data_IF_827007918517
#
_entry.id   IF_827007918517
#
_cell.length_a   1.000
_cell.length_b   1.000
_cell.length_c   1.000
_cell.angle_alpha   90.00
_cell.angle_beta   90.00
_cell.angle_gamma   90.00
#
_symmetry.space_group_name_H-M   'P 1'
#
loop_
_entity.id
_entity.type
_entity.pdbx_description
1 polymer ?
#
# COMPACT_ATOMS: atom_id res chain seq x y z
N UNK A 1 -4.44 13.34 -28.43
CA UNK A 1 -5.16 12.44 -28.69
C UNK A 1 -4.54 11.35 -28.00
N UNK A 2 -5.85 10.78 -27.70
CA UNK A 2 -6.13 9.04 -27.66
C UNK A 2 -6.11 8.05 -28.45
N UNK A 3 -4.79 7.08 -28.50
CA UNK A 3 -5.00 5.97 -29.31
C UNK A 3 -5.93 5.44 -29.27
N UNK A 4 -5.91 4.57 -30.83
CA UNK A 4 -7.50 3.73 -31.47
C UNK A 4 -7.25 2.20 -29.80
N UNK A 5 -5.77 1.67 -29.63
CA UNK A 5 -5.72 1.17 -28.99
C UNK A 5 -6.04 1.46 -27.61
N UNK A 6 -5.73 2.70 -26.98
CA UNK A 6 -6.10 3.30 -25.83
C UNK A 6 -7.83 3.49 -25.97
N UNK A 7 -8.42 3.60 -26.80
CA UNK A 7 -9.63 3.91 -26.60
C UNK A 7 -10.15 2.13 -26.68
N UNK A 8 -9.97 1.30 -27.38
CA UNK A 8 -10.16 -0.15 -27.30
C UNK A 8 -10.17 -0.84 -25.92
N UNK A 9 -8.43 -0.12 -24.92
CA UNK A 9 -8.49 -0.61 -23.71
C UNK A 9 -9.67 -0.04 -22.86
N UNK A 10 -9.98 1.02 -22.80
CA UNK A 10 -11.67 1.78 -22.19
C UNK A 10 -12.27 0.48 -22.12
N UNK A 11 -12.55 0.24 -23.72
CA UNK A 11 -13.82 0.04 -24.05
C UNK A 11 -14.06 -1.68 -23.24
N UNK A 12 -12.73 -2.00 -23.61
CA UNK A 12 -12.33 -3.53 -22.55
C UNK A 12 -12.36 -3.77 -21.23
N UNK A 13 -12.22 -2.67 -20.50
CA UNK A 13 -12.55 -2.18 -19.45
C UNK A 13 -14.09 -2.41 -18.52
N UNK A 14 -14.52 -1.59 -19.43
CA UNK A 14 -15.54 -1.27 -18.96
C UNK A 14 -16.77 -1.76 -20.36
N UNK A 15 -16.74 -3.24 -20.73
CA UNK A 15 -17.39 -3.90 -21.54
C UNK A 15 -18.92 -3.91 -21.86
N UNK A 16 -19.19 -5.01 -21.07
CA UNK A 16 -20.78 -5.43 -20.93
C UNK A 16 -21.30 -5.94 -19.30
N UNK A 17 -22.54 -5.28 -18.92
CA UNK A 17 -22.83 -5.41 -17.41
C UNK A 17 -22.84 -7.22 -16.79
N UNK A 18 -22.39 -8.42 -17.84
CA UNK A 18 -22.28 -9.39 -17.72
C UNK A 18 -20.89 -10.35 -18.05
N UNK A 19 -20.30 -9.31 -19.20
CA UNK A 19 -19.69 -9.79 -19.57
C UNK A 19 -17.92 -9.31 -19.59
N UNK A 20 -16.78 -9.24 -19.43
CA UNK A 20 -15.59 -8.46 -19.34
C UNK A 20 -14.99 -8.43 -20.99
N UNK A 21 -14.66 -7.19 -21.10
CA UNK A 21 -13.63 -7.38 -22.38
C UNK A 21 -12.17 -8.87 -22.17
N UNK A 22 -11.53 -8.76 -23.24
CA UNK A 22 -10.42 -9.29 -23.19
C UNK A 22 -9.56 -9.24 -22.13
N UNK A 23 -9.31 -7.91 -22.13
CA UNK A 23 -7.57 -6.91 -21.27
C UNK A 23 -8.67 -7.67 -20.00
N UNK A 24 -9.61 -7.03 -19.46
CA UNK A 24 -10.30 -7.16 -18.06
C UNK A 24 -10.73 -8.72 -17.62
N UNK A 25 -10.75 -9.58 -18.53
CA UNK A 25 -10.50 -10.73 -17.78
C UNK A 25 -9.01 -11.48 -18.08
N UNK A 26 -8.51 -10.98 -18.96
CA UNK A 26 -6.90 -11.70 -18.97
C UNK A 26 -5.98 -11.30 -17.71
N UNK A 27 -6.45 -9.83 -16.80
CA UNK A 27 -6.24 -9.24 -15.96
C UNK A 27 -7.07 -10.16 -14.91
N UNK A 28 -8.16 -10.24 -14.30
CA UNK A 28 -8.59 -11.71 -13.31
C UNK A 28 -7.96 -12.36 -13.65
N UNK A 29 -7.93 -13.22 -14.67
CA UNK A 29 -7.38 -14.71 -15.22
C UNK A 29 -5.88 -14.39 -14.62
N UNK A 30 -4.93 -13.60 -14.99
CA UNK A 30 -3.46 -13.46 -14.21
C UNK A 30 -3.55 -13.64 -12.72
N UNK A 31 -4.55 -12.58 -11.54
CA UNK A 31 -4.50 -12.26 -10.60
C UNK A 31 -4.94 -12.97 -10.14
N UNK A 32 -5.93 -14.45 -10.57
CA UNK A 32 -6.40 -15.36 -9.23
C UNK A 32 -5.81 -16.37 -9.54
N UNK A 33 -4.77 -16.27 -10.59
CA UNK A 33 -3.89 -18.06 -10.82
C UNK A 33 -2.22 -17.34 -9.65
N UNK A 34 -2.29 -16.33 -9.71
CA UNK A 34 -1.07 -15.39 -8.95
C UNK A 34 -1.38 -15.52 -7.78
N UNK A 35 -2.24 -15.35 -7.32
CA UNK A 35 -2.74 -15.91 -5.75
C UNK A 35 -2.84 -17.26 -5.60
N UNK A 36 -3.79 -18.14 -6.33
CA UNK A 36 -3.32 -19.72 -6.19
C UNK A 36 -2.21 -20.06 -6.41
N UNK A 37 -1.86 -19.46 -6.95
CA UNK A 37 0.29 -20.78 -6.92
C UNK A 37 1.57 -19.57 -6.42
N UNK A 38 0.94 -18.15 -5.34
CA UNK A 38 1.87 -17.91 -4.36
C UNK A 38 2.76 -19.13 -3.15
N UNK A 39 2.17 -19.86 -3.37
CA UNK A 39 3.30 -20.72 -2.28
C UNK A 39 4.60 -21.42 -2.87
N UNK A 40 4.14 -21.07 -4.50
CA UNK A 40 5.13 -22.20 -5.11
C UNK A 40 6.11 -21.12 -5.43
N UNK A 41 6.30 -19.78 -5.28
CA UNK A 41 7.10 -18.69 -5.12
C UNK A 41 8.60 -18.96 -4.01
N UNK A 42 7.96 -19.35 -2.88
CA UNK A 42 8.60 -19.28 -1.82
C UNK A 42 9.48 -20.75 -1.65
N UNK A 43 9.59 -21.52 -2.36
CA UNK A 43 10.54 -22.88 -2.57
C UNK A 43 11.77 -22.45 -3.16
N UNK A 44 12.95 -22.49 -2.49
CA UNK A 44 13.97 -22.51 -3.16
C UNK A 44 14.56 -22.73 -4.41
N UNK A 45 15.27 -22.75 -5.25
CA UNK A 45 15.39 -22.86 -6.94
C UNK A 45 16.23 -23.91 -6.72
N UNK A 46 16.86 -25.06 -5.39
CA UNK A 46 17.62 -26.02 -5.57
C UNK A 46 16.46 -27.37 -5.72
N UNK A 47 14.92 -27.54 -5.96
CA UNK A 47 14.18 -28.32 -6.08
C UNK A 47 14.41 -28.21 -7.67
N UNK A 48 13.47 -29.98 -8.56
CA UNK A 48 13.44 -29.60 -9.82
C UNK A 48 12.62 -29.27 -9.73
N UNK A 49 11.55 -28.20 -9.36
CA UNK A 49 10.61 -27.58 -10.19
C UNK A 49 10.86 -26.19 -9.85
N UNK A 50 11.57 -25.98 -10.93
CA UNK A 50 11.68 -24.46 -10.79
C UNK A 50 11.23 -23.88 -11.96
N UNK A 51 10.26 -24.22 -12.40
CA UNK A 51 9.49 -24.07 -13.75
C UNK A 51 8.55 -23.04 -12.74
N UNK A 52 7.77 -23.53 -11.85
CA UNK A 52 7.15 -23.38 -11.30
C UNK A 52 6.74 -21.62 -10.81
N UNK A 53 8.38 -21.07 -10.15
CA UNK A 53 8.59 -19.63 -9.81
C UNK A 53 8.90 -18.92 -11.28
N UNK A 54 9.62 -19.52 -12.45
CA UNK A 54 9.42 -18.51 -13.36
C UNK A 54 8.06 -18.61 -14.18
N UNK A 55 7.53 -19.21 -14.07
CA UNK A 55 6.20 -19.09 -14.90
C UNK A 55 5.44 -18.18 -13.98
N UNK A 56 5.68 -17.93 -12.72
CA UNK A 56 5.06 -17.53 -11.68
C UNK A 56 5.28 -15.69 -11.99
N UNK A 57 6.69 -15.91 -12.04
CA UNK A 57 7.54 -14.45 -12.37
C UNK A 57 7.36 -13.97 -13.40
N UNK A 58 7.03 -14.80 -14.58
CA UNK A 58 6.63 -14.43 -15.97
C UNK A 58 5.22 -13.95 -16.10
N UNK A 59 4.70 -14.07 -15.50
CA UNK A 59 3.30 -13.91 -15.22
C UNK A 59 3.00 -12.91 -14.60
N UNK A 60 3.67 -12.93 -13.24
CA UNK A 60 3.67 -11.13 -12.74
C UNK A 60 3.82 -10.17 -12.90
N UNK A 61 5.15 -10.24 -14.12
CA UNK A 61 5.70 -8.93 -14.77
C UNK A 61 4.00 -8.78 -15.83
N UNK A 62 3.42 -9.60 -16.98
CA UNK A 62 2.47 -9.45 -17.25
C UNK A 62 1.48 -8.74 -16.58
N UNK A 63 1.06 -9.18 -15.61
CA UNK A 63 -0.16 -8.59 -15.11
C UNK A 63 0.42 -7.38 -14.41
N UNK A 64 1.80 -6.85 -14.39
CA UNK A 64 2.04 -5.96 -14.06
C UNK A 64 2.17 -5.04 -15.00
N UNK A 65 2.10 -5.11 -16.34
CA UNK A 65 2.43 -4.27 -17.06
C UNK A 65 0.87 -4.13 -17.87
N UNK A 66 0.11 -4.88 -17.90
CA UNK A 66 -1.27 -4.39 -17.60
C UNK A 66 -1.87 -3.60 -16.78
N UNK A 67 -1.64 -3.72 -15.46
CA UNK A 67 -2.02 -2.58 -14.86
C UNK A 67 -1.43 -1.03 -15.00
N UNK A 68 0.40 -1.61 -15.27
CA UNK A 68 1.03 0.12 -15.72
C UNK A 68 0.39 0.57 -16.76
N UNK A 69 -0.08 0.26 -17.87
CA UNK A 69 -0.78 0.34 -19.08
C UNK A 69 -2.27 1.29 -18.73
N UNK A 70 -3.02 0.35 -17.98
CA UNK A 70 -4.33 1.00 -17.40
C UNK A 70 -4.44 2.42 -16.96
N UNK A 71 -2.93 2.52 -15.82
CA UNK A 71 -2.61 3.63 -15.16
C UNK A 71 -1.99 4.61 -16.05
N UNK A 72 -1.30 4.60 -17.00
CA UNK A 72 -0.75 5.22 -18.71
C UNK A 72 -1.88 5.51 -19.02
N UNK A 73 -3.44 4.92 -19.24
CA UNK A 73 -4.43 5.11 -20.02
C UNK A 73 -5.80 6.15 -19.16
N UNK A 74 -4.92 6.22 -17.99
CA UNK A 74 -6.28 7.36 -17.05
C UNK A 74 -5.36 8.83 -17.34
N UNK A 75 -3.89 8.69 -17.19
CA UNK A 75 -3.07 9.74 -17.04
C UNK A 75 -3.42 10.46 -18.15
N UNK A 76 -3.40 9.65 -19.75
CA UNK A 76 -3.50 10.45 -21.21
C UNK A 76 -5.08 10.59 -21.28
N UNK A 77 -6.24 10.43 -20.58
CA UNK A 77 -7.44 10.58 -20.63
C UNK A 77 -7.50 11.31 -20.05
N UNK A 78 -7.11 11.50 -19.22
CA UNK A 78 -7.43 12.80 -18.04
C UNK A 78 -6.85 14.18 -18.62
N UNK A 79 -5.32 14.21 -19.58
CA UNK A 79 -4.58 15.19 -20.49
C UNK A 79 -5.55 15.10 -21.77
N UNK A 80 -6.34 13.99 -22.21
CA UNK A 80 -6.85 14.79 -23.57
C UNK A 80 -8.43 14.63 -23.78
N UNK A 81 -9.30 14.18 -23.34
CA UNK A 81 -10.51 14.07 -23.22
C UNK A 81 -11.11 15.52 -22.95
N UNK A 82 -12.32 15.37 -23.90
CA UNK A 82 -13.07 16.68 -23.77
C UNK A 82 -13.92 16.52 -22.22
N UNK A 83 -13.96 17.56 -21.58
CA UNK A 83 -14.42 18.24 -20.19
C UNK A 83 -15.77 17.23 -19.99
N UNK A 84 -16.90 17.05 -20.99
CA UNK A 84 -17.79 16.65 -20.92
C UNK A 84 -17.99 15.07 -20.55
N UNK A 85 -16.87 14.32 -21.75
CA UNK A 85 -16.71 12.89 -20.85
C UNK A 85 -15.75 12.68 -20.31
N UNK A 86 -14.99 13.09 -19.73
CA UNK A 86 -13.92 13.01 -18.50
C UNK A 86 -14.40 13.08 -17.34
N UNK A 87 -15.43 14.26 -17.00
CA UNK A 87 -16.39 13.96 -15.74
C UNK A 87 -17.29 12.83 -15.43
N UNK A 88 -18.01 12.16 -16.84
CA UNK A 88 -19.02 11.22 -16.77
C UNK A 88 -17.73 9.71 -16.40
N UNK A 89 -16.78 9.86 -16.91
CA UNK A 89 -16.26 8.22 -17.29
C UNK A 89 -15.15 8.10 -15.74
N UNK A 90 -14.72 9.53 -15.64
CA UNK A 90 -13.37 9.82 -14.50
C UNK A 90 -13.63 8.83 -13.33
N UNK A 91 -14.79 9.01 -12.48
CA UNK A 91 -15.05 8.25 -11.32
C UNK A 91 -14.64 6.45 -11.55
N UNK A 92 -14.97 5.99 -12.49
CA UNK A 92 -14.93 5.01 -12.57
C UNK A 92 -13.36 4.20 -13.14
N UNK A 93 -12.90 4.91 -14.19
CA UNK A 93 -11.48 4.97 -14.53
C UNK A 93 -10.57 5.14 -13.20
N UNK A 94 -10.65 6.31 -12.19
CA UNK A 94 -9.88 6.30 -10.88
C UNK A 94 -10.18 5.28 -10.05
N UNK A 95 -11.32 4.68 -9.74
CA UNK A 95 -11.56 3.13 -8.82
C UNK A 95 -10.92 2.23 -9.60
N UNK A 96 -10.77 2.06 -10.98
CA UNK A 96 -10.34 0.31 -11.25
C UNK A 96 -8.61 0.69 -11.50
N UNK A 97 -8.14 1.95 -11.55
CA UNK A 97 -6.90 2.15 -12.00
C UNK A 97 -6.03 2.08 -10.08
N UNK A 98 -7.66 2.45 -9.15
CA UNK A 98 -6.65 2.46 -7.77
C UNK A 98 -6.72 1.12 -7.14
N UNK A 99 -7.63 0.37 -8.00
CA UNK A 99 -7.47 -1.07 -7.31
C UNK A 99 -6.51 -1.24 -7.91
N UNK A 100 -5.94 -1.53 -9.53
CA UNK A 100 -5.00 -1.68 -9.79
C UNK A 100 -3.86 -1.62 -9.38
N UNK A 101 -3.70 -0.50 -8.79
CA UNK A 101 -2.50 -0.24 -8.28
C UNK A 101 -2.33 -0.85 -6.95
N UNK A 102 -3.21 -0.66 -6.33
CA UNK A 102 -2.98 -2.02 -4.56
C UNK A 102 -2.95 -3.61 -5.18
N UNK A 103 -3.34 -3.78 -6.13
CA UNK A 103 -3.40 -5.12 -6.78
C UNK A 103 -2.26 -5.58 -7.49
N UNK A 104 -1.10 -4.69 -7.82
CA UNK A 104 -0.29 -5.31 -8.64
C UNK A 104 0.76 -4.91 -7.26
N UNK A 105 0.93 -3.76 -6.58
CA UNK A 105 1.46 -3.73 -4.94
C UNK A 105 1.61 -5.13 -4.39
N UNK A 106 0.35 -5.57 -3.97
CA UNK A 106 0.03 -6.98 -3.35
C UNK A 106 0.33 -7.52 -4.06
N UNK A 107 0.49 -8.39 -5.55
CA UNK A 107 1.39 -9.45 -6.32
C UNK A 107 2.49 -9.18 -6.08
N UNK A 108 3.25 -7.81 -5.52
CA UNK A 108 4.75 -7.64 -5.68
C UNK A 108 4.98 -8.56 -4.42
N UNK A 109 4.36 -7.95 -3.77
CA UNK A 109 4.87 -8.54 -2.15
C UNK A 109 4.41 -9.87 -2.21
N UNK A 110 3.43 -10.80 -2.73
CA UNK A 110 3.50 -12.06 -2.57
C UNK A 110 4.66 -12.76 -2.95
N UNK A 111 5.57 -12.24 -4.21
CA UNK A 111 6.61 -12.34 -5.04
C UNK A 111 7.52 -12.44 -3.65
N UNK A 112 7.83 -11.59 -2.71
CA UNK A 112 9.21 -11.13 -1.85
C UNK A 112 8.79 -12.28 -0.63
N UNK A 113 7.74 -13.11 -0.36
CA UNK A 113 7.55 -13.79 0.71
C UNK A 113 7.39 -15.04 0.57
N UNK A 114 7.94 -16.01 1.42
CA UNK A 114 7.80 -17.57 1.85
C UNK A 114 6.23 -17.28 2.09
N UNK A 115 5.37 -17.41 1.62
CA UNK A 115 3.88 -17.51 2.24
C UNK A 115 4.14 -19.23 2.32
N UNK A 116 3.65 -19.58 3.46
CA UNK A 116 3.71 -21.09 4.42
C UNK A 116 2.52 -20.86 4.61
N UNK A 117 1.22 -20.19 4.23
CA UNK A 117 0.00 -20.64 4.68
C UNK A 117 -1.19 -20.53 3.08
N UNK A 118 -1.82 -21.39 2.71
CA UNK A 118 -2.72 -20.77 1.74
C UNK A 118 -3.49 -19.76 1.70
N UNK A 119 -3.80 -18.39 1.05
CA UNK A 119 -4.59 -17.77 0.75
C UNK A 119 -5.75 -18.31 0.95
N UNK A 120 -7.07 -18.11 2.08
CA UNK A 120 -7.96 -18.19 1.89
C UNK A 120 -8.93 -17.59 1.22
N UNK A 121 -9.51 -17.70 0.42
CA UNK A 121 -11.04 -17.23 -0.46
C UNK A 121 -11.36 -16.26 0.68
N UNK A 122 -11.75 -14.76 0.19
CA UNK A 122 -12.33 -14.12 1.26
C UNK A 122 -13.54 -14.63 1.30
N UNK A 123 -14.07 -15.32 2.03
CA UNK A 123 -15.52 -16.08 2.34
C UNK A 123 -16.28 -15.29 3.33
N UNK A 124 -15.73 -14.01 3.61
CA UNK A 124 -16.49 -13.68 4.62
C UNK A 124 -17.33 -12.07 3.77
N UNK A 125 -17.39 -11.96 2.54
CA UNK A 125 -17.35 -10.75 2.01
C UNK A 125 -18.86 -11.21 1.22
N UNK A 126 -19.88 -10.62 2.02
CA UNK A 126 -21.65 -10.61 1.14
C UNK A 126 -21.44 -10.05 -0.27
N UNK A 127 -21.95 -10.92 -0.79
CA UNK A 127 -22.33 -10.73 -2.58
C UNK A 127 -22.89 -9.67 -2.88
N UNK A 128 -24.00 -8.44 -1.68
CA UNK A 128 -24.12 -7.81 -2.32
C UNK A 128 -23.06 -6.37 -1.99
N UNK A 129 -22.08 -6.54 -1.56
CA UNK A 129 -20.84 -5.71 -0.56
C UNK A 129 -19.92 -5.41 -1.78
N UNK A 130 -19.80 -5.68 -2.74
CA UNK A 130 -19.54 -6.02 -4.00
C UNK A 130 -19.67 -5.40 -5.00
N UNK A 131 -19.49 -3.77 -5.60
CA UNK A 131 -19.58 -3.51 -6.98
C UNK A 131 -19.99 -4.41 -7.86
N UNK A 132 -20.55 -3.79 -8.83
CA UNK A 132 -20.59 -5.02 -10.48
C UNK A 132 -19.49 -4.84 -11.17
N UNK A 133 -18.84 -5.55 -12.13
CA UNK A 133 -18.12 -5.68 -13.24
C UNK A 133 -16.92 -5.80 -12.63
N UNK A 134 -15.79 -5.43 -13.70
CA UNK A 134 -14.17 -5.63 -13.03
C UNK A 134 -13.92 -5.07 -11.56
N UNK A 135 -13.86 -3.95 -11.51
CA UNK A 135 -14.07 -3.30 -10.27
C UNK A 135 -14.40 -4.37 -8.75
N UNK A 136 -15.31 -4.71 -8.14
CA UNK A 136 -15.94 -5.92 -7.60
C UNK A 136 -15.14 -7.21 -7.44
N UNK A 137 -14.77 -7.66 -9.23
CA UNK A 137 -14.10 -8.94 -8.88
C UNK A 137 -12.56 -8.35 -8.74
N UNK A 138 -12.18 -7.37 -8.62
CA UNK A 138 -10.93 -7.45 -8.38
C UNK A 138 -10.70 -7.10 -6.94
N UNK A 139 -11.37 -6.13 -6.37
CA UNK A 139 -12.21 -6.13 -5.05
C UNK A 139 -12.01 -7.46 -3.69
N UNK A 140 -13.16 -8.34 -4.28
CA UNK A 140 -13.25 -9.28 -4.20
C UNK A 140 -11.61 -10.76 -3.99
N UNK A 141 -11.00 -10.65 -4.97
CA UNK A 141 -9.55 -11.18 -5.09
C UNK A 141 -8.70 -10.19 -3.91
N UNK A 142 -8.90 -8.66 -3.65
CA UNK A 142 -7.89 -8.74 -2.41
C UNK A 142 -8.52 -9.37 -1.41
N UNK A 143 -7.32 -9.90 0.13
CA UNK A 143 -7.65 -10.35 1.09
C UNK A 143 -8.01 -9.31 2.32
N UNK A 144 -8.86 -8.39 1.63
CA UNK A 144 -10.04 -7.19 2.42
C UNK A 144 -10.58 -7.45 3.15
N UNK A 145 -10.93 -6.98 4.33
CA UNK A 145 -12.20 -7.39 5.20
C UNK A 145 -13.47 -7.09 4.69
N UNK A 146 -14.73 -7.12 5.21
CA UNK A 146 -16.00 -6.51 4.74
C UNK A 146 -16.35 -5.10 4.79
N UNK A 147 -14.98 -4.55 5.03
CA UNK A 147 -15.00 -3.05 5.01
C UNK A 147 -15.19 -2.10 3.72
N UNK A 148 -16.48 -1.93 3.42
CA UNK A 148 -16.81 -1.81 2.42
C UNK A 148 -16.21 0.02 2.36
N UNK A 149 -16.49 0.76 3.89
CA UNK A 149 -15.57 2.43 3.37
C UNK A 149 -14.31 2.12 2.65
N UNK A 150 -13.70 1.28 2.48
CA UNK A 150 -12.07 1.48 1.99
C UNK A 150 -11.98 1.50 0.63
N UNK A 151 -13.43 1.16 0.04
CA UNK A 151 -13.60 1.32 -1.47
C UNK A 151 -14.65 2.61 -1.62
N UNK A 152 -15.45 2.97 -0.87
CA UNK A 152 -16.26 3.91 -1.23
C UNK A 152 -16.14 5.06 -1.02
N UNK A 153 -15.75 5.96 -2.07
CA UNK A 153 -14.79 7.37 -1.92
C UNK A 153 -15.77 7.99 -2.93
N UNK A 154 -15.61 9.60 -3.00
CA UNK A 154 -15.75 10.18 -3.89
C UNK A 154 -14.26 10.62 -4.82
N UNK A 155 -14.20 10.53 -5.77
CA UNK A 155 -13.04 10.82 -6.78
C UNK A 155 -12.98 12.31 -6.81
N UNK A 156 -11.65 12.59 -6.47
CA UNK A 156 -11.26 14.08 -6.51
C UNK A 156 -11.77 14.82 -7.78
N UNK A 157 -12.84 16.05 -7.38
CA UNK A 157 -13.50 17.14 -8.09
C UNK A 157 -12.44 17.36 -9.42
N UNK A 158 -11.27 17.22 -9.13
CA UNK A 158 -9.74 17.85 -10.20
C UNK A 158 -9.32 16.45 -10.41
N UNK A 159 -9.52 15.91 -11.29
CA UNK A 159 -8.52 14.83 -11.90
C UNK A 159 -7.09 15.22 -11.94
N UNK A 160 -6.46 13.90 -11.25
CA UNK A 160 -5.03 14.13 -11.41
C UNK A 160 -4.48 13.57 -12.47
N UNK A 161 -2.96 14.17 -12.86
CA UNK A 161 -2.86 13.54 -13.98
C UNK A 161 -1.58 12.65 -13.78
N UNK A 162 -0.80 12.78 -12.45
CA UNK A 162 -0.14 11.90 -11.85
C UNK A 162 0.16 10.64 -11.72
N UNK A 163 1.03 10.18 -12.37
CA UNK A 163 1.56 8.76 -12.12
C UNK A 163 1.79 8.31 -10.93
N UNK A 164 1.19 7.26 -10.71
CA UNK A 164 1.81 6.53 -9.55
C UNK A 164 2.40 5.54 -9.35
N UNK A 165 3.59 4.78 -8.25
CA UNK A 165 3.89 3.45 -8.41
C UNK A 165 3.88 3.17 -6.93
N UNK A 166 2.92 2.14 -6.85
CA UNK A 166 3.03 1.26 -5.37
C UNK A 166 3.60 0.15 -5.15
N UNK A 167 4.71 -0.06 -4.68
CA UNK A 167 5.31 -1.50 -4.65
C UNK A 167 6.55 -1.56 -2.93
N UNK A 168 6.55 -2.93 -2.55
CA UNK A 168 6.97 -3.17 -1.84
C UNK A 168 8.39 -2.26 -1.45
N UNK A 169 8.82 -2.61 -0.38
CA UNK A 169 10.61 -1.91 0.18
C UNK A 169 11.35 -2.28 -0.50
N UNK A 170 12.06 -1.65 -1.33
CA UNK A 170 13.45 -2.21 -1.71
C UNK A 170 14.77 -1.82 -0.98
N UNK A 171 15.93 -2.65 -0.96
CA UNK A 171 17.10 -2.19 0.28
C UNK A 171 17.47 -1.31 0.08
N UNK A 172 17.82 -0.68 -1.76
CA UNK A 172 17.57 1.15 -2.26
C UNK A 172 17.09 1.78 -1.65
N UNK A 173 15.79 1.68 -1.24
CA UNK A 173 14.99 2.78 -0.49
C UNK A 173 15.36 2.85 0.98
N UNK A 174 16.18 1.95 1.59
CA UNK A 174 16.22 2.37 3.10
C UNK A 174 17.15 3.34 3.23
N UNK A 175 18.09 3.49 1.93
CA UNK A 175 18.84 4.97 2.07
C UNK A 175 18.14 5.83 1.19
N UNK A 176 17.34 6.00 0.09
CA UNK A 176 16.60 6.94 -0.29
C UNK A 176 14.79 7.25 0.84
N UNK A 177 14.55 6.64 1.61
CA UNK A 177 13.45 7.20 2.70
C UNK A 177 14.09 7.34 3.86
N UNK A 178 15.64 7.29 3.95
CA UNK A 178 16.37 8.22 4.77
C UNK A 178 16.56 9.26 4.57
N UNK A 179 15.93 9.89 3.39
CA UNK A 179 16.04 11.01 2.94
C UNK A 179 15.26 12.04 1.88
N UNK A 180 13.95 11.06 2.05
CA UNK A 180 12.99 12.37 0.63
C UNK A 180 12.84 13.49 1.29
N UNK A 181 13.69 14.67 0.91
CA UNK A 181 14.06 15.68 0.81
C UNK A 181 13.18 16.88 1.52
N UNK A 182 14.00 18.14 2.16
CA UNK A 182 13.60 19.11 3.48
C UNK A 182 12.35 19.97 3.04
N UNK A 183 11.77 19.41 2.03
CA UNK A 183 10.29 20.04 2.17
C UNK A 183 8.71 19.48 2.88
N UNK A 184 8.87 18.76 3.21
CA UNK A 184 8.37 18.48 4.65
C UNK A 184 9.30 19.41 5.61
N UNK A 185 8.28 19.87 5.93
CA UNK A 185 9.11 20.85 6.63
C UNK A 185 10.19 19.82 7.95
N UNK A 186 11.24 20.25 8.11
CA UNK A 186 12.43 19.83 8.98
C UNK A 186 12.71 18.52 8.98
N UNK A 187 13.37 17.67 8.23
CA UNK A 187 14.37 16.84 8.60
C UNK A 187 13.99 15.35 8.31
N UNK A 188 15.28 14.77 8.03
CA UNK A 188 15.49 12.76 8.34
C UNK A 188 15.44 12.32 9.82
N UNK A 189 15.08 13.31 10.69
CA UNK A 189 14.69 12.71 12.00
C UNK A 189 13.54 12.41 12.21
N UNK A 190 12.58 12.77 11.39
CA UNK A 190 11.13 12.64 11.58
C UNK A 190 10.64 11.00 11.13
N UNK A 191 11.33 11.00 9.56
CA UNK A 191 11.33 9.95 9.13
C UNK A 191 11.81 8.44 10.14
N UNK A 192 12.96 8.60 10.66
CA UNK A 192 13.64 7.43 11.59
C UNK A 192 12.88 7.54 12.92
N UNK A 193 12.15 8.32 12.96
CA UNK A 193 11.28 8.82 14.32
C UNK A 193 9.90 7.54 14.50
N UNK A 194 9.35 7.15 13.35
CA UNK A 194 7.98 6.06 13.66
C UNK A 194 8.18 4.76 12.83
N UNK A 195 8.86 4.94 11.73
CA UNK A 195 9.16 4.15 10.40
C UNK A 195 10.21 3.02 10.73
N UNK A 196 11.69 3.69 12.26
CA UNK A 196 12.99 2.83 12.04
C UNK A 196 12.85 1.64 12.75
N UNK A 197 11.75 1.29 13.40
CA UNK A 197 11.17 0.60 14.30
C UNK A 197 10.96 -0.92 13.06
N UNK A 198 9.85 -0.11 12.63
CA UNK A 198 9.21 -1.31 10.94
C UNK A 198 10.27 -1.74 10.31
N UNK A 199 11.25 -0.46 9.64
CA UNK A 199 12.28 -0.88 8.82
C UNK A 199 13.49 -2.24 9.67
N UNK A 200 13.64 -2.05 10.98
CA UNK A 200 13.90 -3.22 11.31
C UNK A 200 13.69 -4.43 11.60
N UNK A 201 12.48 -3.96 12.53
CA UNK A 201 11.79 -5.25 12.84
C UNK A 201 10.41 -6.12 11.99
N UNK A 202 9.90 -4.94 11.45
CA UNK A 202 9.20 -5.53 10.35
C UNK A 202 9.25 -5.51 9.08
N UNK A 203 10.15 -5.28 8.16
CA UNK A 203 10.15 -4.54 6.48
C UNK A 203 9.56 -5.37 5.83
N UNK A 204 9.01 -6.61 6.07
CA UNK A 204 8.21 -7.14 5.22
C UNK A 204 6.73 -6.81 5.03
N UNK A 205 6.28 -5.97 5.84
CA UNK A 205 5.02 -5.35 5.70
C UNK A 205 4.84 -3.77 5.36
N UNK A 206 6.58 -3.25 4.44
CA UNK A 206 6.25 -1.78 4.08
C UNK A 206 6.40 -1.71 2.62
N UNK A 207 5.25 -0.88 2.48
CA UNK A 207 5.04 -0.16 0.73
C UNK A 207 5.61 1.66 0.72
N UNK A 208 6.00 1.28 -0.43
CA UNK A 208 6.12 2.82 -1.07
C UNK A 208 5.50 3.12 -1.68
N UNK A 209 5.21 4.40 -1.93
CA UNK A 209 4.14 4.96 -2.93
C UNK A 209 5.20 6.17 -3.40
N UNK A 210 5.31 5.87 -5.18
CA UNK A 210 6.88 6.61 -5.89
C UNK A 210 5.69 7.67 -6.59
N UNK A 211 6.07 8.98 -6.89
CA UNK A 211 5.48 9.74 -8.26
C UNK A 211 6.55 9.91 -8.93
N UNK A 212 6.78 10.79 -9.87
CA UNK A 212 7.69 11.22 -10.81
C UNK A 212 8.82 11.72 -9.98
N UNK A 213 8.49 12.30 -8.89
CA UNK A 213 9.40 12.95 -8.08
C UNK A 213 10.09 12.36 -7.16
N UNK A 214 9.63 10.67 -6.97
CA UNK A 214 10.07 9.48 -6.14
C UNK A 214 9.29 9.54 -5.05
N UNK A 215 9.76 8.84 -4.10
CA UNK A 215 9.12 8.67 -2.84
C UNK A 215 8.30 9.68 -2.17
N UNK A 216 7.19 9.43 -1.80
CA UNK A 216 5.69 10.65 -1.75
C UNK A 216 5.12 9.70 -1.07
N UNK A 217 4.85 8.54 -0.32
CA UNK A 217 4.21 8.20 0.57
C UNK A 217 5.11 6.61 1.28
N UNK A 218 4.45 6.28 2.24
CA UNK A 218 4.63 4.95 2.79
C UNK A 218 3.46 4.38 3.58
N UNK A 219 3.60 2.89 3.91
CA UNK A 219 2.54 1.93 4.71
C UNK A 219 3.58 1.20 5.31
N UNK A 220 3.62 1.05 6.32
CA UNK A 220 4.12 0.24 7.39
C UNK A 220 3.46 -0.67 8.30
N UNK A 221 3.41 -2.07 8.72
CA UNK A 221 2.86 -2.52 9.59
C UNK A 221 3.42 -3.55 10.17
N UNK A 222 3.11 -3.99 11.24
CA UNK A 222 3.25 -5.14 12.02
C UNK A 222 2.38 -6.41 12.57
N UNK A 223 2.48 -7.57 12.19
CA UNK A 223 1.37 -8.34 12.32
C UNK A 223 1.23 -8.68 13.54
N UNK A 224 2.41 -8.97 14.53
CA UNK A 224 1.70 -9.09 15.54
C UNK A 224 2.53 -7.87 16.78
N UNK A 225 1.56 -6.82 17.09
CA UNK A 225 2.05 -5.50 17.55
C UNK A 225 2.79 -6.10 18.95
N UNK A 226 2.28 -6.70 19.80
CA UNK A 226 2.61 -7.22 21.63
C UNK A 226 4.14 -7.80 20.85
N UNK A 227 4.77 -8.22 20.06
CA UNK A 227 5.62 -8.82 19.62
C UNK A 227 6.76 -7.81 19.37
N UNK A 228 6.35 -6.39 18.45
CA UNK A 228 6.77 -5.61 17.91
C UNK A 228 7.17 -4.85 19.07
N UNK A 229 6.24 -3.98 19.56
CA UNK A 229 6.20 -3.21 20.91
C UNK A 229 7.65 -3.71 21.85
N UNK A 230 7.47 -4.99 21.92
CA UNK A 230 8.45 -6.03 23.25
C UNK A 230 9.39 -5.45 22.76
N UNK A 231 9.71 -5.76 21.11
CA UNK A 231 10.90 -5.64 20.52
C UNK A 231 11.47 -4.75 20.78
N UNK A 232 10.53 -3.44 19.80
CA UNK A 232 11.10 -2.10 19.75
C UNK A 232 11.87 -1.72 20.96
N UNK A 233 10.89 -1.69 22.71
CA UNK A 233 11.08 -1.27 23.43
C UNK A 233 12.69 -1.92 24.18
N UNK A 234 12.67 -3.03 24.06
CA UNK A 234 13.83 -3.91 24.33
C UNK A 234 15.79 -4.08 24.06
N UNK A 235 15.19 -3.71 22.46
CA UNK A 235 16.47 -3.45 21.42
C UNK A 235 16.04 -2.30 20.88
N UNK A 236 15.54 -1.85 20.08
CA UNK A 236 16.13 -0.77 19.02
C UNK A 236 15.50 0.62 19.72
N UNK A 237 14.73 0.68 20.76
CA UNK A 237 14.68 2.03 21.63
C UNK A 237 16.24 2.31 22.51
N UNK A 238 16.62 1.28 23.07
CA UNK A 238 17.96 1.46 23.07
C UNK A 238 19.03 1.39 22.79
N UNK A 239 19.44 1.08 21.41
CA UNK A 239 20.03 1.28 20.71
C UNK A 239 19.93 2.84 19.74
N UNK A 240 18.85 3.38 19.55
CA UNK A 240 18.29 4.38 19.27
C UNK A 240 18.87 5.95 20.14
N UNK A 241 18.70 5.66 21.41
CA UNK A 241 19.23 6.27 22.80
C UNK A 241 20.82 6.60 22.70
N UNK A 242 21.23 4.76 22.25
CA UNK A 242 22.72 4.68 22.60
C UNK A 242 23.48 5.71 21.20
N UNK A 243 22.86 5.78 20.31
CA UNK A 243 23.35 6.79 19.33
C UNK A 243 23.08 8.14 18.88
N UNK A 244 21.68 8.55 19.64
CA UNK A 244 21.65 9.70 20.08
C UNK A 244 21.12 10.02 21.64
N UNK A 245 22.31 10.12 22.59
CA UNK A 245 22.41 10.37 23.93
C UNK A 245 22.23 11.92 24.24
N UNK A 246 21.27 11.90 25.56
CA UNK A 246 20.62 13.19 26.16
C UNK A 246 21.94 14.34 25.55
N UNK A 247 23.03 14.35 25.97
CA UNK A 247 24.15 15.52 25.97
C UNK A 247 24.37 15.82 24.69
N UNK A 248 24.15 14.92 23.45
CA UNK A 248 24.03 15.76 22.18
C UNK A 248 22.84 16.82 21.85
N UNK A 249 22.00 16.97 22.82
CA UNK A 249 21.21 18.69 22.78
C UNK A 249 21.68 19.97 22.94
N UNK A 250 22.89 19.78 23.65
CA UNK A 250 23.12 21.57 23.83
C UNK A 250 24.00 21.81 22.74
N UNK A 251 24.37 21.34 21.54
CA UNK A 251 24.95 21.27 20.37
C UNK A 251 24.84 21.30 19.21
N UNK A 252 23.77 20.07 19.14
CA UNK A 252 23.30 19.93 18.05
C UNK A 252 21.94 21.19 17.32
N UNK A 253 22.13 21.05 16.15
CA UNK A 253 21.17 21.52 15.57
C UNK A 253 19.79 21.30 15.75
N UNK A 254 18.63 22.30 15.28
CA UNK A 254 17.47 21.83 16.15
C UNK A 254 16.66 20.76 15.65
N UNK A 255 17.16 20.37 14.77
CA UNK A 255 16.53 18.78 14.36
C UNK A 255 16.85 17.74 15.12
N UNK A 256 18.09 17.42 15.54
CA UNK A 256 18.75 16.77 16.19
C UNK A 256 18.16 16.24 18.08
N UNK A 257 17.99 17.95 17.99
CA UNK A 257 17.19 18.30 19.81
C UNK A 257 15.84 17.48 19.52
N UNK A 258 15.06 17.52 17.99
CA UNK A 258 13.45 16.90 18.43
C UNK A 258 13.38 15.50 18.08
N UNK A 259 14.70 15.04 17.69
CA UNK A 259 15.16 13.53 17.33
C UNK A 259 15.17 12.92 18.73
N UNK A 260 15.96 13.45 19.87
CA UNK A 260 16.47 13.42 21.11
C UNK A 260 14.96 13.41 22.08
N UNK A 261 14.32 14.37 21.64
CA UNK A 261 12.96 14.91 22.64
C UNK A 261 11.92 13.10 22.53
N UNK A 262 11.90 13.02 21.46
CA UNK A 262 11.35 12.15 20.76
C UNK A 262 11.73 10.29 21.26
N UNK A 263 13.06 9.81 21.67
CA UNK A 263 13.30 8.89 21.77
C UNK A 263 13.53 8.80 22.93
N UNK A 264 14.05 9.81 23.84
CA UNK A 264 13.71 9.96 25.30
C UNK A 264 12.41 10.39 26.04
N UNK A 265 11.18 10.16 24.82
CA UNK A 265 9.66 10.43 25.61
C UNK A 265 9.40 8.74 26.13
N UNK A 266 8.61 9.36 26.95
CA UNK A 266 7.68 8.15 27.73
C UNK A 266 6.89 7.57 26.71
N UNK A 267 6.83 6.58 25.82
CA UNK A 267 5.55 6.20 25.10
C UNK A 267 4.71 5.50 25.71
N UNK A 268 3.15 6.21 25.76
CA UNK A 268 2.17 5.55 26.20
C UNK A 268 2.05 3.94 26.06
N UNK A 269 1.57 3.13 26.64
CA UNK A 269 1.26 1.65 26.91
C UNK A 269 0.11 2.07 25.89
N UNK A 270 0.18 0.80 24.94
CA UNK A 270 -1.16 -0.08 24.40
C UNK A 270 -1.99 -0.47 25.16
N UNK A 271 -2.83 0.06 25.58
CA UNK A 271 -3.79 -1.18 26.51
C UNK A 271 -4.10 -2.53 25.87
N UNK A 272 -3.95 -3.59 27.00
CA UNK A 272 -3.95 -4.63 26.72
C UNK A 272 -5.39 -5.45 25.85
N UNK A 273 -6.78 -4.48 26.16
CA UNK A 273 -7.76 -4.99 25.28
C UNK A 273 -7.73 -4.56 23.80
N UNK A 274 -6.84 -3.59 23.38
CA UNK A 274 -7.11 -3.16 22.28
C UNK A 274 -5.79 -3.93 21.34
N UNK A 275 -4.62 -4.59 22.10
CA UNK A 275 -4.62 -5.86 21.29
C UNK A 275 -4.79 -7.02 20.94
N UNK A 276 -5.11 -7.18 22.04
CA UNK A 276 -5.97 -8.78 22.07
C UNK A 276 -7.40 -8.64 20.73
N UNK A 277 -7.90 -7.38 20.46
CA UNK A 277 -8.79 -7.06 19.26
C UNK A 277 -8.42 -6.49 18.67
N UNK A 278 -7.01 -6.08 17.90
CA UNK A 278 -6.53 -5.54 17.01
C UNK A 278 -5.06 -6.15 17.68
N UNK A 279 -4.64 -7.28 16.56
CA UNK A 279 -3.45 -7.89 16.80
C UNK A 279 -2.19 -7.25 16.06
N UNK A 280 -2.54 -6.60 14.89
CA UNK A 280 -1.77 -6.16 14.00
C UNK A 280 -1.62 -4.14 14.04
N UNK A 281 -0.32 -3.87 13.76
CA UNK A 281 0.32 -2.42 14.21
C UNK A 281 -0.01 -1.66 13.10
N UNK A 282 -0.57 -0.77 12.39
CA UNK A 282 -0.06 0.33 11.12
C UNK A 282 0.14 1.47 11.53
N UNK A 283 1.04 2.00 10.16
CA UNK A 283 1.27 3.20 10.32
C UNK A 283 1.20 3.93 8.57
N UNK A 284 0.69 4.57 8.10
CA UNK A 284 0.47 5.18 7.55
C UNK A 284 0.94 6.73 7.16
N UNK A 285 1.69 6.73 5.71
CA UNK A 285 1.76 8.79 5.44
C UNK A 285 2.02 8.76 4.23
N UNK A 286 1.71 9.97 4.29
CA UNK A 286 1.99 10.25 2.44
C UNK A 286 2.49 12.20 2.49
N UNK A 287 3.56 12.56 1.74
CA UNK A 287 3.48 13.98 0.98
C UNK A 287 2.30 14.73 1.22
N UNK A 288 2.54 15.98 1.84
CA UNK A 288 1.81 17.16 1.25
C UNK A 288 1.72 17.02 -0.47
N UNK A 289 2.87 16.70 -0.95
CA UNK A 289 2.37 17.23 -2.56
C UNK A 289 1.37 16.07 -3.19
N UNK A 290 1.46 14.73 -2.22
CA UNK A 290 0.44 14.04 -2.93
C UNK A 290 -1.16 14.06 -2.59
N UNK A 291 -2.14 14.85 -3.42
CA UNK A 291 -3.00 15.49 -3.79
C UNK A 291 -4.20 14.59 -3.83
N UNK A 292 -3.65 12.82 -5.04
CA UNK A 292 -4.82 12.10 -5.09
C UNK A 292 -5.20 10.91 -3.87
N UNK A 293 -5.70 11.30 -3.39
CA UNK A 293 -6.45 10.50 -2.01
C UNK A 293 -6.39 8.83 -2.39
N UNK A 294 -6.78 8.69 -3.64
CA UNK A 294 -7.04 7.37 -4.53
C UNK A 294 -5.87 6.50 -4.10
N UNK A 295 -4.55 7.36 -4.44
CA UNK A 295 -3.12 6.45 -4.59
C UNK A 295 -2.61 6.68 -2.62
N UNK A 296 -3.18 7.41 -2.09
CA UNK A 296 -2.90 6.84 0.14
C UNK A 296 -3.77 5.54 0.39
N UNK A 297 -5.30 5.60 -0.80
CA UNK A 297 -5.67 4.49 0.14
C UNK A 297 -5.97 3.20 -0.61
N UNK A 298 -4.78 3.08 -1.90
CA UNK A 298 -4.39 1.99 -2.50
C UNK A 298 -3.29 1.34 -1.40
N UNK A 299 -2.43 2.09 -1.24
CA UNK A 299 -1.61 1.75 -0.36
C UNK A 299 -2.29 1.17 1.60
N UNK A 300 -3.40 2.06 1.67
CA UNK A 300 -3.82 0.98 3.03
C UNK A 300 -4.23 0.03 2.11
N UNK A 301 -4.73 -0.26 1.24
CA UNK A 301 -5.73 -1.20 1.27
C UNK A 301 -4.45 -2.98 0.81
N UNK A 302 -3.30 -2.20 -0.10
CA UNK A 302 -1.87 -3.29 -0.13
C UNK A 302 -1.86 -3.67 1.36
N UNK A 303 -1.17 -2.95 2.06
CA UNK A 303 -1.07 -2.93 3.34
C UNK A 303 -2.22 -3.92 4.50
N UNK A 304 -3.34 -3.78 4.44
CA UNK A 304 -4.00 -4.42 5.37
C UNK A 304 -4.26 -5.60 4.37
N UNK A 305 -4.56 -6.07 2.71
CA UNK A 305 -4.68 -7.16 2.28
C UNK A 305 -3.32 -7.66 2.77
N UNK A 306 -1.79 -7.42 2.70
CA UNK A 306 -0.66 -8.19 3.52
C UNK A 306 -0.91 -8.70 4.48
N UNK A 307 -1.73 -7.86 5.78
CA UNK A 307 -1.31 -8.48 7.23
C UNK A 307 -2.38 -9.24 7.21
N UNK A 308 -3.51 -9.50 6.44
CA UNK A 308 -4.98 -10.24 6.38
C UNK A 308 -4.89 -11.32 5.35
N UNK A 309 -4.03 -11.40 4.68
CA UNK A 309 -3.24 -12.70 3.99
C UNK A 309 -2.67 -13.60 4.69
N UNK A 310 -1.67 -12.83 6.10
CA UNK A 310 -1.01 -13.20 7.04
C UNK A 310 -1.66 -13.59 8.53
N UNK A 311 -2.92 -13.57 8.20
CA UNK A 311 -3.92 -14.11 9.45
C UNK A 311 -4.26 -12.57 10.35
N UNK A 312 -3.99 -11.80 10.09
CA UNK A 312 -4.20 -10.44 10.92
C UNK A 312 -5.89 -10.29 11.26
N UNK A 313 -6.39 -10.37 12.49
CA UNK A 313 -8.09 -10.23 12.60
C UNK A 313 -8.31 -8.61 12.31
N UNK A 314 -7.61 -7.56 12.63
CA UNK A 314 -7.74 -6.57 12.79
C UNK A 314 -6.31 -5.45 12.92
N UNK A 315 -6.47 -4.11 12.97
CA UNK A 315 -5.36 -3.44 12.47
C UNK A 315 -5.85 -2.05 13.82
N UNK A 316 -4.73 -1.49 14.09
CA UNK A 316 -4.36 0.01 14.93
C UNK A 316 -3.73 0.62 14.62
N UNK A 317 -3.70 2.27 14.76
CA UNK A 317 -2.67 2.79 14.35
C UNK A 317 -2.45 3.74 16.03
N UNK A 318 -1.65 4.35 15.53
CA UNK A 318 -1.19 5.56 16.70
C UNK A 318 -1.18 6.87 16.07
N UNK A 319 -2.07 8.12 16.81
CA UNK A 319 -1.71 8.94 15.80
C UNK A 319 -1.95 9.99 17.10
N UNK A 320 -1.29 10.96 16.57
CA UNK A 320 -1.12 12.37 17.95
C UNK A 320 -2.34 13.11 17.42
N UNK A 321 -3.28 13.00 18.87
CA UNK A 321 -3.92 14.34 19.17
C UNK A 321 -4.42 15.84 18.13
N UNK A 322 -2.87 15.75 18.08
CA UNK A 322 -2.85 17.59 17.25
C UNK A 322 -2.60 17.10 15.75
N UNK A 323 -2.55 16.26 15.09
CA UNK A 323 -2.63 15.50 13.93
C UNK A 323 -4.01 15.74 13.36
N UNK A 324 -4.47 16.40 13.11
CA UNK A 324 -6.09 16.68 12.28
C UNK A 324 -5.66 16.10 11.10
N UNK A 325 -4.68 15.87 10.00
CA UNK A 325 -4.81 15.17 8.55
C UNK A 325 -4.89 13.96 8.76
N UNK A 326 -3.58 13.07 9.36
CA UNK A 326 -3.71 11.57 9.99
C UNK A 326 -5.49 11.47 10.15
N UNK A 327 -5.99 12.00 11.35
CA UNK A 327 -7.17 11.72 12.24
C UNK A 327 -7.96 11.51 10.49
N UNK A 328 -8.38 12.66 10.18
CA UNK A 328 -9.07 13.01 9.08
C UNK A 328 -9.22 11.65 8.19
N UNK A 329 -8.13 11.16 7.93
CA UNK A 329 -7.53 10.29 6.80
C UNK A 329 -7.81 8.55 7.59
N UNK A 330 -7.88 8.70 8.32
CA UNK A 330 -7.86 6.93 9.03
C UNK A 330 -9.27 7.33 9.28
N UNK A 331 -10.40 8.35 9.98
CA UNK A 331 -11.70 8.28 10.37
C UNK A 331 -12.03 7.91 8.83
N UNK A 332 -11.55 7.78 7.87
CA UNK A 332 -12.20 8.18 6.61
C UNK A 332 -12.03 6.59 5.96
N UNK A 333 -11.10 5.77 6.57
CA UNK A 333 -11.01 4.04 5.84
C UNK A 333 -12.30 3.49 6.79
N UNK A 334 -12.59 3.69 7.43
CA UNK A 334 -13.29 2.78 8.69
C UNK A 334 -12.58 2.65 9.85
#
# INVERSE_FOLDING_TARGET
PLTMEEVRMLVELFYLPYHHGTQAQRLLEHFQWLRANSPSVGVPATAPDSCGGTQWRGRARSFQLLCAQTCRLHSRFVCSAGQALLYDLHPYLWDIRNMLLAASAFVLWLGCQSITAPLCPGEDAEPWARRGGLFGELQALLPVGNSCDLFYHPPPLFPSRQLYLLRPLLPQDKLSLGWAQPRLSGAPALAGRLLGSFLHLSPEYMFVLEDEGGPCGYAAGALCAEGFLRERDSSWLPAMRHKYPRELGAGAPALGQEALLFFHAELPAVPLPVLRRFPSLVQLGTAPRVLDVGASRSLAVCLLSALRANGSRGVFCQVSATDQQQLSFYSKLG
#
